data_IF_106738610320
#
_entry.id   IF_106738610320
#
_cell.length_a   1.000
_cell.length_b   1.000
_cell.length_c   1.000
_cell.angle_alpha   90.00
_cell.angle_beta   90.00
_cell.angle_gamma   90.00
#
_symmetry.space_group_name_H-M   'P 1'
#
loop_
_entity.id
_entity.type
_entity.pdbx_description
1 polymer ?
#
# COMPACT_ATOMS: atom_id res chain seq x y z
N UNK A 1 -0.93 -24.70 0.67
CA UNK A 1 -2.19 -25.48 1.14
C UNK A 1 -3.06 -24.13 0.62
N UNK A 2 -3.09 -22.67 0.91
CA UNK A 2 -3.73 -21.36 0.40
C UNK A 2 -3.89 -20.84 -0.81
N UNK A 3 -3.13 -21.16 -1.77
CA UNK A 3 -2.70 -20.94 -3.33
C UNK A 3 -3.36 -21.94 -4.24
N UNK A 4 -3.19 -23.40 -3.57
CA UNK A 4 -4.03 -24.59 -4.43
C UNK A 4 -5.76 -24.46 -4.42
N UNK A 5 -6.01 -23.74 -2.85
CA UNK A 5 -7.70 -23.67 -2.33
C UNK A 5 -7.86 -22.57 -2.65
N UNK A 6 -6.95 -21.38 -2.86
CA UNK A 6 -7.44 -20.62 -3.90
C UNK A 6 -8.12 -20.54 -5.29
N UNK A 7 -7.14 -21.68 -6.04
CA UNK A 7 -8.20 -22.31 -7.56
C UNK A 7 -9.51 -23.07 -7.91
N UNK A 8 -9.51 -23.74 -6.33
CA UNK A 8 -10.63 -24.59 -6.21
C UNK A 8 -11.72 -23.57 -5.68
N UNK A 9 -11.70 -22.74 -4.48
CA UNK A 9 -12.60 -22.05 -3.59
C UNK A 9 -11.51 -20.98 -2.88
N UNK A 10 -11.83 -19.61 -3.87
CA UNK A 10 -11.48 -18.22 -3.46
C UNK A 10 -11.77 -17.45 -2.12
N UNK A 11 -13.31 -18.15 -2.31
CA UNK A 11 -13.65 -16.86 -0.92
C UNK A 11 -13.74 -18.35 0.55
N UNK A 12 -13.53 -19.05 -0.02
CA UNK A 12 -12.53 -20.12 1.41
C UNK A 12 -11.24 -19.91 1.88
N UNK A 13 -10.86 -19.48 1.23
CA UNK A 13 -8.84 -18.89 0.84
C UNK A 13 -9.09 -17.71 1.03
N UNK A 14 -9.61 -16.81 1.10
CA UNK A 14 -9.60 -15.20 1.53
C UNK A 14 -10.23 -15.45 2.99
N UNK A 15 -11.49 -16.25 3.16
CA UNK A 15 -11.68 -16.40 4.84
C UNK A 15 -10.64 -16.65 5.85
N UNK A 16 -9.65 -17.55 4.74
CA UNK A 16 -8.44 -18.24 5.60
C UNK A 16 -7.50 -17.76 6.16
N UNK A 17 -7.35 -16.69 4.81
CA UNK A 17 -6.30 -15.63 5.27
C UNK A 17 -6.83 -14.24 6.00
N UNK A 18 -7.82 -14.20 5.70
CA UNK A 18 -8.38 -13.28 6.95
C UNK A 18 -8.43 -13.75 8.30
N UNK A 19 -9.08 -15.00 8.39
CA UNK A 19 -8.59 -15.47 9.93
C UNK A 19 -7.12 -15.13 10.21
N UNK A 20 -6.62 -15.79 9.90
CA UNK A 20 -4.53 -15.63 9.84
C UNK A 20 -4.44 -14.10 10.54
N UNK A 21 -4.73 -13.38 9.46
CA UNK A 21 -4.37 -11.88 9.62
C UNK A 21 -5.02 -11.15 11.06
N UNK A 22 -6.23 -11.82 10.95
CA UNK A 22 -6.75 -11.20 12.33
C UNK A 22 -6.07 -11.71 13.72
N UNK A 23 -5.62 -12.77 13.36
CA UNK A 23 -5.10 -13.71 14.84
C UNK A 23 -3.42 -13.18 14.66
N UNK A 24 -2.84 -12.75 13.59
CA UNK A 24 -1.69 -11.78 13.88
C UNK A 24 -1.58 -10.90 14.46
N UNK A 25 -2.60 -9.68 13.58
CA UNK A 25 -3.00 -8.66 14.50
C UNK A 25 -3.08 -8.47 16.21
N UNK A 26 -4.06 -9.53 16.17
CA UNK A 26 -4.07 -9.90 17.60
C UNK A 26 -3.24 -10.25 18.87
N UNK A 27 -2.30 -10.86 17.51
CA UNK A 27 -1.15 -11.50 18.27
C UNK A 27 -0.13 -10.70 18.17
N UNK A 28 0.60 -9.33 17.41
CA UNK A 28 1.38 -8.25 17.61
C UNK A 28 0.66 -7.36 18.52
N UNK A 29 -1.06 -6.83 18.91
CA UNK A 29 -1.17 -6.10 20.35
C UNK A 29 -1.09 -6.60 21.56
N UNK A 30 -1.50 -7.97 21.48
CA UNK A 30 -1.46 -8.69 23.34
C UNK A 30 -0.34 -9.17 23.39
N UNK A 31 0.79 -9.50 22.25
CA UNK A 31 2.24 -10.16 22.72
C UNK A 31 3.17 -9.73 22.54
N UNK A 32 3.35 -8.45 22.52
CA UNK A 32 4.50 -7.45 21.85
C UNK A 32 5.59 -8.08 21.59
N UNK A 33 6.34 -8.04 20.66
CA UNK A 33 8.15 -8.39 20.82
C UNK A 33 8.77 -7.35 20.94
N UNK A 34 9.35 -7.75 22.18
CA UNK A 34 10.49 -7.08 23.47
C UNK A 34 11.65 -6.38 22.30
N UNK A 35 11.81 -7.53 21.43
CA UNK A 35 13.41 -7.23 20.23
C UNK A 35 13.06 -6.16 19.85
N UNK A 36 11.57 -5.84 19.17
CA UNK A 36 10.97 -5.03 18.52
C UNK A 36 11.34 -3.10 19.04
N UNK A 37 11.61 -1.86 18.16
CA UNK A 37 11.16 -0.94 18.91
C UNK A 37 9.50 -0.38 19.04
N UNK A 38 9.11 0.54 19.65
CA UNK A 38 8.04 0.66 19.71
C UNK A 38 7.49 0.96 18.21
N UNK A 39 7.99 1.91 17.55
CA UNK A 39 7.92 2.14 16.27
C UNK A 39 7.71 0.63 14.72
N UNK A 40 8.68 -0.43 15.65
CA UNK A 40 8.22 -1.38 14.64
C UNK A 40 6.94 -2.17 14.64
N UNK A 41 6.72 -2.17 16.13
CA UNK A 41 5.93 -2.90 16.35
C UNK A 41 4.51 -2.11 16.07
N UNK A 42 4.01 -1.04 16.31
CA UNK A 42 3.22 -0.13 15.66
C UNK A 42 2.93 -0.20 14.08
N UNK A 43 4.00 0.16 13.51
CA UNK A 43 3.52 -0.16 11.87
C UNK A 43 3.42 -1.59 11.17
N UNK A 44 3.84 -2.40 11.76
CA UNK A 44 3.29 -3.99 11.79
C UNK A 44 2.11 -3.85 12.26
N UNK A 45 1.13 -3.22 12.98
CA UNK A 45 -0.40 -3.60 13.63
C UNK A 45 -0.71 -2.71 12.41
N UNK A 46 0.04 -1.61 12.23
CA UNK A 46 -1.44 -0.70 11.12
C UNK A 46 -1.06 -1.26 9.77
N UNK A 47 -0.03 -1.92 9.30
CA UNK A 47 0.14 -2.42 7.92
C UNK A 47 -0.51 -3.76 7.71
N UNK A 48 -0.67 -4.60 8.82
CA UNK A 48 -1.93 -5.45 8.69
C UNK A 48 -3.31 -5.07 8.53
N UNK A 49 -3.60 -4.22 9.94
CA UNK A 49 -4.99 -3.56 9.71
C UNK A 49 -5.55 -3.46 8.40
N UNK A 50 -4.66 -2.85 7.46
CA UNK A 50 -4.69 -2.21 5.91
C UNK A 50 -5.02 -3.13 5.46
N UNK A 51 -4.54 -4.12 5.22
CA UNK A 51 -4.41 -5.31 4.10
C UNK A 51 -5.91 -6.05 4.37
N UNK A 52 -5.78 -6.24 6.05
CA UNK A 52 -7.35 -6.60 6.56
C UNK A 52 -8.31 -5.76 6.51
N UNK A 53 -8.71 -4.46 6.10
CA UNK A 53 -9.58 -3.81 5.77
C UNK A 53 -9.84 -3.91 4.24
N UNK A 54 -8.69 -4.15 3.25
CA UNK A 54 -8.81 -4.25 2.06
C UNK A 54 -9.66 -5.36 1.30
N UNK A 55 -9.24 -6.95 2.28
CA UNK A 55 -9.63 -8.00 2.22
C UNK A 55 -11.28 -8.07 2.33
N UNK A 56 -11.49 -7.24 3.91
CA UNK A 56 -13.00 -7.01 4.27
C UNK A 56 -14.00 -6.48 3.79
N UNK A 57 -13.67 -5.14 3.36
CA UNK A 57 -14.08 -4.28 3.34
C UNK A 57 -13.81 -3.61 1.52
N UNK A 58 -13.89 -4.78 0.65
CA UNK A 58 -13.39 -4.05 -1.10
C UNK A 58 -13.88 -3.02 -1.50
N UNK A 59 -15.28 -2.64 -1.02
CA UNK A 59 -16.25 -1.30 -1.45
C UNK A 59 -15.85 -0.21 -1.17
N UNK A 60 -14.59 -0.18 -0.10
CA UNK A 60 -14.20 1.05 0.55
C UNK A 60 -12.67 0.89 0.19
N UNK A 61 -12.37 0.61 -0.59
CA UNK A 61 -10.88 0.34 -1.10
C UNK A 61 -10.83 1.07 -2.49
N UNK A 62 -9.52 1.25 -2.68
CA UNK A 62 -8.80 1.51 -3.99
C UNK A 62 -7.80 0.33 -4.28
N UNK A 63 -7.53 0.12 -5.03
CA UNK A 63 -6.37 -0.14 -5.54
C UNK A 63 -4.90 0.52 -6.14
N UNK A 64 -3.65 0.69 -5.62
CA UNK A 64 -3.20 1.50 -6.23
C UNK A 64 -2.07 1.17 -6.38
N UNK A 65 -1.12 1.67 -7.14
CA UNK A 65 0.50 1.46 -7.40
C UNK A 65 0.71 2.67 -5.79
N UNK A 66 2.17 1.63 -5.31
CA UNK A 66 3.03 2.19 -4.18
C UNK A 66 2.97 3.66 -4.25
N UNK A 67 3.47 4.53 -5.82
CA UNK A 67 3.94 5.98 -5.77
C UNK A 67 2.59 6.86 -6.30
N UNK A 68 1.29 6.45 -5.81
CA UNK A 68 0.42 7.58 -5.54
C UNK A 68 0.16 8.49 -4.63
N UNK A 69 -1.03 9.65 -4.87
CA UNK A 69 -0.56 10.69 -3.86
C UNK A 69 -0.85 10.60 -2.60
N UNK A 70 -1.40 9.47 -1.67
CA UNK A 70 -1.73 8.96 -0.52
C UNK A 70 -2.74 9.82 0.06
N UNK A 71 -2.51 11.28 0.14
CA UNK A 71 -3.23 12.27 1.22
C UNK A 71 -4.73 12.62 0.11
N UNK A 72 -4.57 12.56 -0.76
CA UNK A 72 -5.69 12.26 -1.75
C UNK A 72 -6.79 11.20 -1.43
N UNK A 73 -6.48 10.16 -1.23
CA UNK A 73 -7.11 8.73 -0.69
C UNK A 73 -7.67 8.80 0.75
N UNK A 74 -6.53 9.45 1.49
CA UNK A 74 -7.04 9.52 3.19
C UNK A 74 -7.90 10.70 3.22
N UNK A 75 -7.75 12.00 2.55
CA UNK A 75 -8.78 13.09 2.43
C UNK A 75 -10.53 12.35 1.87
N UNK A 76 -10.19 11.38 0.72
CA UNK A 76 -11.49 10.76 0.55
C UNK A 76 -11.63 9.68 1.25
N UNK A 77 -11.24 9.17 2.89
CA UNK A 77 -11.40 8.25 3.42
C UNK A 77 -11.34 6.80 2.84
N UNK A 78 -10.93 6.47 1.41
CA UNK A 78 -10.62 5.44 0.79
C UNK A 78 -9.69 4.52 1.66
N UNK A 79 -9.53 3.59 2.00
CA UNK A 79 -8.10 2.46 1.98
C UNK A 79 -7.23 2.21 1.07
N UNK A 80 -6.41 2.50 1.01
CA UNK A 80 -5.76 2.36 -0.03
C UNK A 80 -5.14 0.78 0.25
N UNK A 81 -4.74 -0.08 -0.99
CA UNK A 81 -3.55 -1.22 -0.98
C UNK A 81 -3.08 -1.05 -2.20
N UNK A 82 -2.21 -1.74 -2.29
CA UNK A 82 -1.17 -1.56 -2.92
C UNK A 82 -0.67 -2.62 -3.75
N UNK A 83 -0.50 -3.29 -5.37
CA UNK A 83 0.01 -4.90 -5.90
C UNK A 83 1.04 -5.17 -4.80
N UNK A 84 2.08 -4.53 -4.28
CA UNK A 84 3.48 -4.88 -4.03
C UNK A 84 2.68 -5.30 -2.37
N UNK A 85 1.99 -4.76 -1.87
CA UNK A 85 2.09 -4.58 -0.20
C UNK A 85 1.26 -6.11 -0.13
N UNK A 86 0.16 -6.38 -1.15
CA UNK A 86 -0.67 -7.48 -1.13
C UNK A 86 0.59 -8.75 -1.78
N UNK A 87 0.78 -8.67 -2.35
CA UNK A 87 1.89 -9.55 -2.75
C UNK A 87 2.65 -10.29 -2.01
N UNK A 88 3.50 -8.72 -1.15
CA UNK A 88 4.66 -9.38 0.08
C UNK A 88 3.53 -10.63 1.25
N UNK A 89 2.13 -9.84 1.52
CA UNK A 89 1.24 -10.91 2.39
C UNK A 89 0.96 -11.84 1.81
N UNK A 90 0.45 -12.30 0.49
CA UNK A 90 0.82 -13.68 -0.07
C UNK A 90 2.02 -14.49 -0.06
N UNK A 91 2.91 -13.82 -0.31
CA UNK A 91 4.40 -14.37 -0.24
C UNK A 91 4.65 -14.86 1.29
N UNK A 92 4.10 -13.91 2.11
CA UNK A 92 4.13 -14.86 3.45
C UNK A 92 3.58 -15.68 3.91
N UNK A 93 2.90 -16.39 3.05
CA UNK A 93 2.34 -17.81 3.23
C UNK A 93 2.69 -18.72 2.43
N UNK A 94 3.75 -18.36 2.54
CA UNK A 94 4.59 -19.49 0.84
C UNK A 94 3.28 -19.75 0.14
N UNK A 95 2.85 -18.99 -0.60
CA UNK A 95 1.84 -19.24 -1.69
C UNK A 95 2.31 -18.91 -2.95
N UNK A 96 2.94 -18.24 -3.23
CA UNK A 96 2.90 -17.48 -4.68
C UNK A 96 3.00 -18.02 -5.73
N UNK A 97 4.23 -19.54 -5.93
CA UNK A 97 4.58 -20.36 -6.76
C UNK A 97 2.88 -20.58 -7.59
N UNK A 98 1.93 -20.71 -7.00
CA UNK A 98 0.30 -20.90 -7.41
C UNK A 98 0.37 -19.88 -8.55
N UNK A 99 0.67 -18.45 -7.39
CA UNK A 99 -0.19 -17.56 -8.60
C UNK A 99 0.87 -17.18 -9.53
N UNK A 100 2.07 -17.61 -9.51
CA UNK A 100 2.88 -17.38 -10.20
C UNK A 100 2.64 -17.82 -12.13
N UNK A 101 2.42 -19.41 -11.37
CA UNK A 101 2.03 -20.21 -12.20
C UNK A 101 0.82 -19.93 -13.14
N UNK A 102 -0.39 -19.54 -12.50
CA UNK A 102 -1.55 -19.08 -12.85
C UNK A 102 -1.46 -17.68 -14.29
N UNK A 103 -0.41 -16.64 -13.30
CA UNK A 103 -0.49 -15.76 -14.35
C UNK A 103 0.29 -16.36 -15.37
N UNK A 104 1.56 -16.94 -15.53
CA UNK A 104 2.02 -18.22 -16.82
C UNK A 104 1.08 -18.61 -17.43
N UNK A 105 0.48 -18.91 -17.03
CA UNK A 105 -0.51 -19.60 -17.89
C UNK A 105 -1.75 -19.11 -18.67
N UNK A 106 -1.86 -17.91 -18.00
CA UNK A 106 -2.69 -16.79 -18.81
C UNK A 106 -2.16 -15.79 -20.05
N UNK A 107 -0.85 -15.89 -19.44
CA UNK A 107 -0.03 -15.57 -21.47
C UNK A 107 0.89 -14.48 -20.29
N UNK A 108 0.96 -14.29 -19.83
CA UNK A 108 1.71 -13.12 -18.90
C UNK A 108 3.58 -13.58 -18.78
N UNK A 109 4.32 -12.61 -19.48
CA UNK A 109 5.89 -13.76 -19.54
C UNK A 109 6.35 -13.36 -18.01
N UNK A 110 7.29 -14.37 -18.05
CA UNK A 110 7.74 -14.65 -16.92
C UNK A 110 8.88 -13.57 -16.38
N UNK A 111 9.59 -13.02 -17.83
CA UNK A 111 10.07 -11.31 -17.18
C UNK A 111 9.35 -10.50 -16.48
N UNK A 112 8.17 -10.63 -16.25
CA UNK A 112 7.40 -9.40 -15.44
C UNK A 112 7.84 -9.27 -13.86
N UNK A 113 7.84 -8.67 -13.24
CA UNK A 113 7.87 -8.04 -12.27
C UNK A 113 7.16 -9.12 -11.08
N UNK A 114 7.87 -10.22 -10.42
CA UNK A 114 7.13 -11.50 -9.58
C UNK A 114 6.34 -10.59 -8.52
N UNK A 115 6.34 -9.15 -8.12
CA UNK A 115 5.03 -8.87 -7.02
C UNK A 115 3.73 -8.42 -8.17
N UNK A 116 4.20 -8.31 -8.96
CA UNK A 116 2.93 -7.82 -10.35
C UNK A 116 2.41 -9.19 -10.55
N UNK A 117 2.92 -10.55 -11.00
CA UNK A 117 2.51 -11.57 -11.13
C UNK A 117 1.97 -12.24 -10.36
N UNK A 118 2.50 -12.65 -9.01
CA UNK A 118 1.86 -13.43 -7.69
C UNK A 118 0.04 -12.43 -7.78
N UNK A 119 -0.25 -10.71 -7.84
CA UNK A 119 -0.87 -10.05 -7.27
C UNK A 119 -2.10 -10.63 -8.51
N UNK A 120 -1.55 -10.30 -9.87
CA UNK A 120 -2.08 -10.54 -11.17
C UNK A 120 -3.05 -12.44 -10.75
N UNK A 121 -2.17 -13.35 -10.28
CA UNK A 121 -2.68 -14.84 -10.40
C UNK A 121 -3.67 -14.74 -9.18
N UNK A 122 -3.17 -13.71 -8.09
CA UNK A 122 -4.62 -13.78 -7.19
C UNK A 122 -5.59 -13.35 -7.47
N UNK A 123 -5.45 -12.37 -7.90
CA UNK A 123 -6.59 -11.58 -8.86
C UNK A 123 -7.74 -12.30 -9.61
N UNK A 124 -6.84 -13.22 -10.61
CA UNK A 124 -7.19 -14.63 -11.78
C UNK A 124 -7.85 -15.29 -10.66
N UNK A 125 -7.79 -16.14 -9.79
CA UNK A 125 -8.05 -17.18 -8.94
C UNK A 125 -9.23 -16.65 -7.84
N UNK A 126 -9.31 -15.27 -7.91
CA UNK A 126 -10.75 -14.79 -7.11
C UNK A 126 -10.26 -14.24 -5.73
N UNK A 127 -8.74 -15.13 -4.94
CA UNK A 127 -8.41 -14.56 -3.75
C UNK A 127 -8.57 -12.88 -3.43
N UNK A 128 -8.18 -12.26 -4.43
CA UNK A 128 -8.31 -11.20 -3.81
C UNK A 128 -9.51 -10.23 -4.55
N UNK A 129 -10.63 -9.51 -3.71
CA UNK A 129 -11.46 -9.13 -3.46
C UNK A 129 -12.10 -7.81 -4.86
N UNK A 130 -12.71 -7.69 -5.87
CA UNK A 130 -12.74 -6.32 -6.42
C UNK A 130 -12.85 -5.33 -5.77
N UNK A 131 -12.40 -4.30 -5.97
CA UNK A 131 -12.08 -2.93 -5.44
C UNK A 131 -13.17 -1.92 -6.02
N UNK A 132 -13.58 -1.20 -5.03
CA UNK A 132 -13.95 0.09 -6.03
C UNK A 132 -13.53 0.74 -7.06
N UNK A 133 -12.03 1.15 -7.32
CA UNK A 133 -11.80 1.61 -8.32
C UNK A 133 -9.85 1.50 -8.07
N UNK A 134 -9.40 1.74 -9.07
CA UNK A 134 -7.96 1.53 -9.44
C UNK A 134 -7.12 3.10 -9.72
N UNK A 135 -6.10 3.72 -9.09
CA UNK A 135 -5.67 4.47 -9.16
C UNK A 135 -3.79 3.87 -9.29
N UNK A 136 -3.61 4.70 -10.40
CA UNK A 136 -1.50 4.37 -10.69
C UNK A 136 -1.13 4.95 -11.78
N UNK A 137 0.57 5.50 -11.49
CA UNK A 137 1.28 6.07 -12.36
C UNK A 137 2.33 5.43 -12.58
N UNK A 138 2.68 5.95 -13.91
CA UNK A 138 4.50 5.45 -14.18
C UNK A 138 5.37 5.77 -13.73
N UNK A 139 5.29 6.49 -12.41
CA UNK A 139 6.40 6.47 -11.39
C UNK A 139 6.87 5.09 -11.18
N UNK A 140 8.23 5.29 -11.46
CA UNK A 140 9.35 3.62 -10.90
C UNK A 140 8.94 2.63 -11.48
N UNK A 141 7.86 1.88 -12.44
CA UNK A 141 7.56 0.79 -12.33
C UNK A 141 6.75 0.72 -13.55
N UNK A 142 7.22 -0.11 -15.02
CA UNK A 142 6.67 -0.29 -16.20
C UNK A 142 5.86 -1.06 -15.85
N UNK A 143 6.14 -2.28 -14.77
CA UNK A 143 4.32 -3.18 -14.83
C UNK A 143 3.43 -2.75 -14.47
N UNK A 144 3.26 -1.30 -13.76
CA UNK A 144 1.98 -0.82 -14.01
C UNK A 144 1.01 -0.77 -15.19
N UNK A 145 1.52 -0.36 -15.97
CA UNK A 145 1.29 0.01 -17.45
C UNK A 145 0.49 -1.18 -18.05
N UNK A 146 0.74 -2.52 -17.47
CA UNK A 146 0.21 -3.78 -17.81
C UNK A 146 -0.84 -3.94 -17.03
N UNK A 147 -0.72 -4.51 -15.44
CA UNK A 147 -1.22 -4.67 -14.81
C UNK A 147 -2.77 -3.96 -13.97
N UNK A 148 -2.65 -2.55 -14.43
CA UNK A 148 -3.52 -2.02 -13.76
C UNK A 148 -4.74 -1.70 -14.96
N UNK A 149 -4.48 -1.30 -15.97
CA UNK A 149 -5.57 -1.62 -17.67
C UNK A 149 -6.28 -3.09 -17.42
N UNK A 150 -5.37 -3.80 -17.16
CA UNK A 150 -6.00 -5.85 -16.99
C UNK A 150 -7.05 -5.41 -15.85
N UNK A 151 -6.35 -5.52 -14.62
CA UNK A 151 -7.04 -5.35 -13.75
C UNK A 151 -8.53 -4.22 -13.83
N UNK A 152 -8.55 -3.12 -14.17
CA UNK A 152 -9.86 -2.56 -14.70
C UNK A 152 -10.47 -2.84 -15.35
N UNK A 153 -10.11 -3.48 -16.79
CA UNK A 153 -10.81 -4.70 -17.21
C UNK A 153 -11.69 -5.65 -16.96
N UNK A 154 -10.61 -6.38 -16.10
CA UNK A 154 -10.76 -7.81 -15.15
C UNK A 154 -12.44 -7.42 -13.95
N UNK A 155 -12.08 -6.42 -13.40
CA UNK A 155 -13.05 -6.19 -12.45
C UNK A 155 -14.31 -5.42 -12.95
N UNK A 156 -14.22 -4.55 -14.15
CA UNK A 156 -15.02 -3.99 -14.50
C UNK A 156 -15.14 -2.74 -13.73
N UNK A 157 -13.95 -2.04 -13.24
CA UNK A 157 -14.04 -0.77 -12.45
C UNK A 157 -13.66 0.70 -12.57
N UNK A 158 -13.88 1.79 -12.06
CA UNK A 158 -13.26 3.00 -12.77
C UNK A 158 -11.99 3.31 -12.66
N UNK A 159 -10.86 3.38 -13.12
CA UNK A 159 -9.48 3.60 -13.04
C UNK A 159 -9.20 5.13 -13.14
N UNK A 160 -7.84 6.31 -12.49
CA UNK A 160 -7.58 6.97 -12.96
C UNK A 160 -5.85 6.21 -13.46
N UNK A 161 -5.48 7.02 -14.05
CA UNK A 161 -3.74 6.66 -14.45
C UNK A 161 -3.22 8.90 -14.57
N UNK A 162 -2.30 8.70 -13.93
CA UNK A 162 -1.69 9.60 -13.43
C UNK A 162 -0.14 9.33 -14.46
N UNK A 163 -0.10 10.44 -15.02
CA UNK A 163 1.01 10.28 -15.79
C UNK A 163 1.62 11.52 -15.52
N UNK A 164 3.20 11.35 -15.11
CA UNK A 164 4.15 11.76 -14.58
C UNK A 164 5.46 12.32 -15.45
N UNK A 165 5.63 13.32 -15.90
CA UNK A 165 7.06 13.76 -16.87
C UNK A 165 7.71 13.57 -16.62
N UNK A 166 8.75 12.56 -17.68
CA UNK A 166 10.29 12.49 -17.11
C UNK A 166 10.92 13.70 -16.80
N UNK A 167 10.96 14.94 -17.34
CA UNK A 167 11.11 16.00 -17.48
C UNK A 167 10.77 17.22 -15.98
N UNK A 168 11.72 17.73 -15.18
CA UNK A 168 11.49 18.16 -14.10
C UNK A 168 11.10 19.71 -14.29
N UNK A 169 10.00 20.32 -15.14
CA UNK A 169 10.03 22.46 -14.92
C UNK A 169 8.53 22.33 -14.51
N UNK A 170 8.04 23.62 -14.82
CA UNK A 170 7.01 24.70 -14.46
C UNK A 170 5.72 23.66 -15.04
N UNK A 171 6.41 23.17 -16.52
CA UNK A 171 4.85 22.91 -17.22
C UNK A 171 4.29 21.74 -16.87
N UNK A 172 5.55 20.48 -16.66
CA UNK A 172 5.22 19.11 -16.15
C UNK A 172 4.22 19.66 -14.03
N UNK A 173 5.09 20.53 -13.41
CA UNK A 173 4.28 20.73 -12.46
C UNK A 173 2.41 21.01 -12.36
N UNK A 174 2.75 22.07 -13.97
CA UNK A 174 1.33 22.26 -13.72
C UNK A 174 0.43 21.18 -14.09
N UNK A 175 1.31 20.33 -15.19
CA UNK A 175 0.28 19.10 -15.65
C UNK A 175 -0.06 18.09 -15.40
N UNK A 176 0.54 17.68 -14.11
CA UNK A 176 0.68 16.87 -12.82
C UNK A 176 -0.27 17.42 -11.67
N UNK A 177 -0.73 18.80 -11.51
CA UNK A 177 -1.57 19.44 -10.36
C UNK A 177 -2.55 19.51 -11.22
N UNK A 178 -2.59 19.65 -12.98
CA UNK A 178 -4.06 19.70 -12.97
C UNK A 178 -4.69 17.93 -13.04
N UNK A 179 -3.99 16.81 -13.18
CA UNK A 179 -4.28 15.70 -13.33
C UNK A 179 -4.75 15.52 -11.39
N UNK A 180 -4.10 15.74 -10.77
CA UNK A 180 -4.70 16.04 -9.21
C UNK A 180 -5.73 16.22 -8.91
N UNK A 181 -5.34 17.59 -9.35
CA UNK A 181 -7.66 17.86 -9.37
C UNK A 181 -8.66 17.48 -9.98
N UNK A 182 -8.41 16.61 -11.13
CA UNK A 182 -9.28 15.67 -12.00
C UNK A 182 -9.29 14.49 -11.16
N UNK A 183 -8.29 13.37 -10.39
CA UNK A 183 -7.95 12.94 -9.44
C UNK A 183 -9.01 13.01 -8.29
N UNK A 184 -8.92 13.95 -7.61
CA UNK A 184 -9.90 14.40 -6.54
C UNK A 184 -11.55 14.40 -6.88
N UNK A 185 -11.82 15.17 -8.23
CA UNK A 185 -13.40 14.92 -8.70
C UNK A 185 -13.67 13.47 -8.99
N UNK A 186 -12.39 12.68 -9.66
CA UNK A 186 -12.43 11.30 -9.70
C UNK A 186 -13.13 10.63 -8.66
N UNK A 187 -12.21 10.64 -7.30
CA UNK A 187 -12.62 9.92 -6.13
C UNK A 187 -14.15 10.91 -5.44
N UNK A 188 -14.57 11.98 -5.82
CA UNK A 188 -16.06 12.66 -5.55
C UNK A 188 -16.71 11.52 -5.76
N UNK A 189 -16.32 11.30 -6.99
CA UNK A 189 -17.67 10.70 -7.82
C UNK A 189 -17.79 8.92 -7.86
N UNK A 190 -16.61 8.83 -7.27
CA UNK A 190 -16.42 7.18 -6.86
C UNK A 190 -16.90 6.68 -5.68
N UNK A 191 -16.21 7.87 -5.11
CA UNK A 191 -16.86 7.87 -3.62
C UNK A 191 -18.08 8.21 -3.09
N UNK A 192 -18.89 8.89 -4.10
CA UNK A 192 -20.58 9.77 -3.69
C UNK A 192 -20.44 10.72 -2.58
N UNK A 193 -19.05 11.13 -2.29
CA UNK A 193 -19.18 12.18 -1.27
C UNK A 193 -17.91 13.64 -1.70
N UNK A 194 -18.23 14.48 -1.32
CA UNK A 194 -17.36 15.99 -1.59
C UNK A 194 -15.71 15.65 -0.80
N UNK A 195 -14.89 16.30 -0.95
CA UNK A 195 -13.84 16.00 -0.51
C UNK A 195 -13.57 17.57 -0.65
N UNK A 196 -13.51 17.84 1.04
CA UNK A 196 -13.54 18.87 1.52
C UNK A 196 -12.12 20.12 1.55
N UNK A 197 -11.27 21.06 1.10
CA UNK A 197 -10.54 21.86 1.05
C UNK A 197 -9.42 21.50 2.47
N UNK A 198 -10.30 21.38 3.48
CA UNK A 198 -9.82 21.28 4.82
C UNK A 198 -9.27 19.74 4.94
N UNK A 199 -9.93 18.52 4.26
CA UNK A 199 -9.30 17.52 4.69
C UNK A 199 -8.43 17.32 3.62
N UNK A 200 -8.08 17.69 2.77
CA UNK A 200 -7.21 17.89 1.61
C UNK A 200 -5.49 18.58 2.48
N UNK A 201 -5.87 19.56 2.81
CA UNK A 201 -4.78 20.36 3.18
C UNK A 201 -4.10 19.63 4.68
N UNK A 202 -5.24 19.10 5.78
CA UNK A 202 -4.83 18.63 6.98
C UNK A 202 -3.71 17.07 6.45
N UNK A 203 -4.03 16.30 5.17
CA UNK A 203 -3.98 14.99 4.86
C UNK A 203 -2.38 15.82 4.49
N UNK A 204 -2.52 16.88 3.57
CA UNK A 204 -1.03 16.96 2.76
C UNK A 204 -0.15 17.72 4.34
N UNK A 205 -0.56 18.55 5.50
CA UNK A 205 0.37 19.00 6.56
C UNK A 205 0.60 17.70 7.30
N UNK A 206 -0.39 16.74 7.78
CA UNK A 206 0.63 15.44 8.21
C UNK A 206 1.53 14.42 7.51
N UNK A 207 1.33 14.96 5.59
CA UNK A 207 2.08 14.58 5.00
C UNK A 207 3.66 15.15 5.21
N UNK A 208 3.48 16.11 5.03
CA UNK A 208 4.89 17.33 5.39
C UNK A 208 5.33 17.47 6.18
N UNK A 209 4.45 17.02 7.84
CA UNK A 209 5.04 17.19 9.10
C UNK A 209 6.09 15.41 9.06
N UNK A 210 5.08 14.43 8.36
CA UNK A 210 5.56 13.15 8.55
C UNK A 210 6.58 13.16 8.02
N UNK A 211 7.28 13.36 6.61
CA UNK A 211 8.41 13.37 6.18
C UNK A 211 9.59 14.34 6.78
N UNK A 212 9.38 15.31 7.57
CA UNK A 212 10.01 15.90 8.65
C UNK A 212 10.79 15.08 9.37
N UNK A 213 10.06 14.67 10.25
CA UNK A 213 10.54 13.31 10.83
C UNK A 213 11.29 12.42 10.74
N UNK A 214 10.84 11.68 9.21
CA UNK A 214 11.08 10.99 8.60
C UNK A 214 12.81 11.27 7.90
N UNK A 215 12.98 12.02 7.88
CA UNK A 215 14.77 12.76 7.45
C UNK A 215 15.52 13.24 8.61
N UNK A 216 14.94 13.76 9.44
CA UNK A 216 15.58 14.02 10.37
C UNK A 216 16.16 12.07 11.13
N UNK A 217 15.04 11.72 11.36
CA UNK A 217 15.66 9.93 11.96
C UNK A 217 16.85 9.42 10.88
N UNK A 218 16.86 9.53 9.52
CA UNK A 218 17.58 9.36 8.79
C UNK A 218 19.02 9.86 8.83
N UNK A 219 18.93 11.28 8.94
CA UNK A 219 19.98 12.11 9.48
C UNK A 219 20.82 11.36 10.65
N UNK A 220 20.09 11.19 11.87
CA UNK A 220 20.65 10.28 12.51
C UNK A 220 21.24 9.46 12.68
N UNK A 221 20.47 8.23 11.81
CA UNK A 221 20.88 6.68 11.50
C UNK A 221 22.66 6.85 11.16
N UNK A 222 23.06 7.61 11.04
CA UNK A 222 24.67 8.29 10.31
C UNK A 222 25.29 7.68 12.30
N UNK A 223 24.85 8.46 12.95
CA UNK A 223 25.75 8.21 14.15
C UNK A 223 24.88 7.33 15.37
N UNK A 224 23.98 6.50 15.42
CA UNK A 224 22.95 5.41 16.09
C UNK A 224 22.64 4.26 15.54
N UNK A 225 23.14 3.06 16.61
CA UNK A 225 23.04 2.30 15.67
C UNK A 225 21.25 1.92 15.40
N UNK A 226 21.39 0.46 13.97
CA UNK A 226 20.37 0.91 13.69
C UNK A 226 18.66 -0.07 14.33
N UNK A 227 17.63 0.21 14.98
CA UNK A 227 16.62 0.61 15.38
C UNK A 227 15.88 -0.54 14.49
N UNK A 228 15.94 -0.68 13.31
CA UNK A 228 14.81 -1.00 12.29
C UNK A 228 15.68 -2.07 11.67
N UNK A 229 14.39 -3.38 10.96
CA UNK A 229 15.13 -4.74 10.91
C UNK A 229 14.61 -4.19 9.28
N UNK A 230 14.95 -5.16 8.34
CA UNK A 230 14.53 -4.72 7.17
C UNK A 230 13.02 -5.48 6.44
N UNK A 231 12.15 -5.95 7.24
CA UNK A 231 10.96 -5.89 7.31
C UNK A 231 10.04 -4.76 7.72
N UNK A 232 10.84 -4.55 8.78
CA UNK A 232 10.50 -2.99 9.21
C UNK A 232 10.41 -1.72 8.53
N UNK A 233 11.51 -1.82 7.52
CA UNK A 233 12.12 -0.39 6.52
C UNK A 233 10.76 -1.30 5.57
N UNK A 234 10.30 -1.99 4.47
CA UNK A 234 9.41 -2.87 4.24
C UNK A 234 8.26 -2.06 4.46
N UNK A 235 7.76 -2.19 5.68
CA UNK A 235 6.14 -2.20 6.37
C UNK A 235 6.33 -0.02 6.17
N UNK A 236 7.41 0.36 6.08
CA UNK A 236 7.89 1.51 6.85
C UNK A 236 7.89 2.46 5.26
N UNK A 237 7.73 1.70 4.09
CA UNK A 237 7.81 1.98 2.44
C UNK A 237 6.03 2.17 2.46
N UNK A 238 5.58 1.45 2.47
CA UNK A 238 3.76 1.11 2.52
C UNK A 238 3.09 2.18 3.69
N UNK A 239 4.01 2.63 4.31
CA UNK A 239 2.84 3.38 5.58
C UNK A 239 3.41 4.90 5.06
N UNK A 240 4.73 5.11 4.67
CA UNK A 240 4.74 6.82 4.28
C UNK A 240 4.49 7.00 3.07
N UNK A 241 4.15 5.74 1.87
CA UNK A 241 3.69 6.24 1.06
C UNK A 241 2.26 5.89 0.94
N UNK A 242 1.62 4.61 0.79
CA UNK A 242 0.05 4.18 0.83
C UNK A 242 -0.94 4.99 1.77
N UNK A 243 -0.19 5.46 2.94
CA UNK A 243 -0.66 5.89 4.23
C UNK A 243 -0.20 7.44 4.09
N UNK A 244 0.38 7.93 3.48
CA UNK A 244 0.38 9.12 3.48
C UNK A 244 -0.54 10.36 3.44
N UNK A 245 -0.33 11.08 4.67
CA UNK A 245 -1.18 12.31 4.96
C UNK A 245 -2.47 11.76 6.45
N UNK A 246 -2.11 10.16 6.47
CA UNK A 246 -2.83 9.76 7.79
C UNK A 246 -2.36 9.99 8.99
N UNK A 247 -3.18 10.13 10.11
CA UNK A 247 -2.42 9.90 11.90
C UNK A 247 -1.60 9.23 11.70
N UNK A 248 -1.86 7.61 11.29
CA UNK A 248 -0.79 6.66 11.58
C UNK A 248 0.43 6.82 11.18
N UNK A 249 0.51 7.33 9.83
CA UNK A 249 2.38 7.70 9.08
C UNK A 249 2.79 8.99 9.95
N UNK A 250 1.78 9.86 10.00
CA UNK A 250 2.12 11.05 11.14
C UNK A 250 2.85 10.40 12.48
N UNK A 251 1.82 9.30 13.13
CA UNK A 251 2.47 9.30 14.16
C UNK A 251 3.40 8.06 14.07
N UNK A 252 3.80 7.09 12.99
CA UNK A 252 4.66 6.36 13.56
C UNK A 252 5.86 7.50 12.77
N UNK A 253 5.72 8.19 11.69
CA UNK A 253 7.27 8.59 11.67
C UNK A 253 8.27 9.38 12.98
N UNK A 254 6.66 10.18 13.88
CA UNK A 254 7.48 9.96 15.14
C UNK A 254 8.17 9.33 15.93
N UNK A 255 7.14 8.33 16.00
CA UNK A 255 7.42 7.15 17.00
C UNK A 255 8.93 6.73 16.38
N UNK A 256 9.57 7.05 15.36
CA UNK A 256 10.70 6.18 14.28
C UNK A 256 12.01 7.22 15.24
N UNK A 257 11.14 8.72 14.81
CA UNK A 257 12.38 9.66 15.50
C UNK A 257 12.97 9.25 16.43
N UNK A 258 11.91 9.09 17.53
CA UNK A 258 12.34 8.70 19.02
C UNK A 258 12.84 7.41 19.33
N UNK A 259 12.93 6.54 18.88
CA UNK A 259 13.30 5.39 18.61
C UNK A 259 14.67 5.50 18.23
N UNK A 260 15.03 5.57 16.98
CA UNK A 260 16.26 6.30 16.98
C UNK A 260 17.08 7.32 17.74
N UNK A 261 16.64 8.14 18.51
CA UNK A 261 17.27 9.26 19.09
C UNK A 261 17.68 8.46 20.36
N UNK A 262 16.81 7.06 21.00
CA UNK A 262 17.06 6.39 21.97
C UNK A 262 18.47 5.28 21.67
N UNK A 263 18.62 4.88 20.35
CA UNK A 263 19.76 3.86 20.22
C UNK A 263 20.89 4.45 20.80
N UNK A 264 21.59 3.35 21.32
CA UNK A 264 23.43 3.32 21.42
C UNK A 264 23.85 4.24 19.87
N UNK A 265 24.84 5.37 20.44
CA UNK A 265 25.58 5.83 19.56
C UNK A 265 26.70 4.73 18.71
N UNK A 266 26.89 4.81 17.79
CA UNK A 266 27.93 3.96 16.83
C UNK A 266 28.92 4.28 16.41
#
# INVERSE_FOLDING_TARGET
MVGERSIRDPEKARKLLLTGYRLQEKRLQLFPDRKLPASGQYVARVVMQNIIKALAKPDDTALVSIFVPGELLTAAGLTPYSVEAMSCFIAGTRCEQAFLAQTESEGFPETMCSYHRVFLGASMTGLVPKPKCTIYTNLACDGNMMTFPYLKQKYQIPGFYIDVPYEKNQDSISYVADQLRELKKFLEDVGGKKISEQSVQRAVANSNEAASYYSSQLALRKDHDPVTSLTNELYAIFMCHLLAGSEESLKYTKMLLEDVKKAPKG
#
